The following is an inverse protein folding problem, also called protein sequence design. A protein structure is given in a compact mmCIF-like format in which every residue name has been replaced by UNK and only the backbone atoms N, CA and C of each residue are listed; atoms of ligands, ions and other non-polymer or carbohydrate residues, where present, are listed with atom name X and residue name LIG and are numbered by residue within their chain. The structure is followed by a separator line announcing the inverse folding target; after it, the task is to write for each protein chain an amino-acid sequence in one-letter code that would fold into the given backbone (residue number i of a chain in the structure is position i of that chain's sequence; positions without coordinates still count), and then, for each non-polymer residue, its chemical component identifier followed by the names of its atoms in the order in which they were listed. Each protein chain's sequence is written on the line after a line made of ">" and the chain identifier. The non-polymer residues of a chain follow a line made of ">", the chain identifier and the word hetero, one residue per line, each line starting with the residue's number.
data_IF_937547676097
#
_entry.id   IF_937547676097
#
_cell.length_a   1.000
_cell.length_b   1.000
_cell.length_c   1.000
_cell.angle_alpha   90.00
_cell.angle_beta   90.00
_cell.angle_gamma   90.00
#
_symmetry.space_group_name_H-M   'P 1'
#
loop_
_entity.id
_entity.type
_entity.pdbx_description
1 polymer ?
#
# COMPACT_ATOMS: atom_id res chain seq x y z
N UNK A 1 20.61 8.24 8.03
CA UNK A 1 19.79 7.32 7.30
C UNK A 1 19.98 7.66 6.32
N UNK A 2 19.96 6.40 5.17
CA UNK A 2 20.22 6.67 4.00
C UNK A 2 18.69 6.12 3.02
N UNK A 3 18.27 6.89 2.30
CA UNK A 3 16.73 6.63 1.37
C UNK A 3 17.23 5.83 0.28
N UNK A 4 17.78 4.23 0.43
CA UNK A 4 18.28 3.22 -0.36
C UNK A 4 16.89 3.48 -1.12
N UNK A 5 17.16 3.46 -2.61
CA UNK A 5 16.30 3.26 -3.37
C UNK A 5 15.38 1.82 -3.51
N UNK A 6 16.98 1.06 -3.73
CA UNK A 6 15.95 -0.51 -3.24
C UNK A 6 15.31 -0.93 -2.11
N UNK A 7 15.56 -0.19 -1.37
CA UNK A 7 14.89 -0.63 0.26
C UNK A 7 13.71 0.35 0.21
N UNK A 8 13.58 1.23 -0.84
CA UNK A 8 12.06 2.05 -0.71
C UNK A 8 11.78 0.96 -2.10
N UNK A 9 11.89 0.59 -2.36
CA UNK A 9 11.08 -0.32 -3.87
C UNK A 9 10.79 -1.69 -3.12
N UNK A 10 11.40 -2.20 -2.33
CA UNK A 10 11.27 -3.42 -1.40
C UNK A 10 9.44 -2.96 -0.71
N UNK A 11 9.59 -2.03 0.01
CA UNK A 11 8.62 -1.30 0.70
C UNK A 11 7.35 -1.31 0.16
N UNK A 12 7.63 -0.24 -1.36
CA UNK A 12 6.52 0.12 -2.28
C UNK A 12 5.81 -1.04 -2.45
N UNK A 13 6.53 -2.11 -3.17
CA UNK A 13 6.27 -3.92 -3.00
C UNK A 13 5.14 -4.53 -2.33
N UNK A 14 5.61 -4.12 -0.99
CA UNK A 14 5.13 -4.49 -0.06
C UNK A 14 3.42 -3.56 0.31
N UNK A 15 3.96 -2.79 0.59
CA UNK A 15 2.68 -1.82 -0.29
C UNK A 15 1.99 -2.38 -0.67
N UNK A 16 2.36 -2.19 -1.58
CA UNK A 16 0.76 -2.76 -2.74
C UNK A 16 0.04 -4.02 -2.32
N UNK A 17 1.28 -5.00 -1.98
CA UNK A 17 0.99 -6.02 -1.93
C UNK A 17 -0.44 -6.50 -0.84
N UNK A 18 -0.14 -5.69 0.56
CA UNK A 18 -0.64 -6.05 1.79
C UNK A 18 -1.94 -5.53 1.21
N UNK A 19 -2.20 -4.06 0.09
CA UNK A 19 -3.03 -3.64 0.16
C UNK A 19 -3.74 -4.43 -0.63
N UNK A 20 -3.37 -5.08 -1.64
CA UNK A 20 -4.30 -5.85 -2.78
C UNK A 20 -4.81 -6.97 -1.90
N UNK A 21 -4.00 -7.60 -0.60
CA UNK A 21 -4.46 -8.69 0.13
C UNK A 21 -5.67 -8.36 0.74
N UNK A 22 -5.71 -7.19 1.40
CA UNK A 22 -7.20 -6.63 2.05
C UNK A 22 -7.64 -6.59 0.98
N UNK A 23 -7.97 -6.06 -0.27
CA UNK A 23 -8.76 -5.72 -1.19
C UNK A 23 -9.55 -7.33 -1.15
N UNK A 24 -8.72 -8.44 -1.69
CA UNK A 24 -9.13 -9.82 -1.44
C UNK A 24 -10.09 -10.31 -0.58
N UNK A 25 -9.17 -9.86 0.67
CA UNK A 25 -10.36 -10.25 1.76
C UNK A 25 -11.40 -9.34 2.24
N UNK A 26 -11.39 -8.59 1.47
CA UNK A 26 -12.67 -7.71 1.84
C UNK A 26 -13.53 -8.04 0.95
N UNK A 27 -13.06 -9.12 -0.41
CA UNK A 27 -14.45 -9.60 -1.00
C UNK A 27 -14.88 -10.77 -0.54
N UNK A 28 -14.40 -11.49 0.22
CA UNK A 28 -14.68 -12.57 1.26
C UNK A 28 -14.97 -12.18 2.38
N UNK A 29 -15.43 -11.15 2.93
CA UNK A 29 -15.61 -10.55 3.97
C UNK A 29 -17.20 -10.29 4.13
N UNK A 30 -18.04 -11.02 4.81
CA UNK A 30 -19.71 -11.05 4.53
C UNK A 30 -20.11 -9.68 5.41
N UNK A 31 -19.74 -8.77 6.49
CA UNK A 31 -20.18 -7.91 7.28
C UNK A 31 -20.04 -6.06 6.61
N UNK A 32 -21.00 -5.61 5.92
CA UNK A 32 -20.53 -4.35 5.95
C UNK A 32 -19.75 -3.60 6.59
N UNK A 33 -19.96 -3.24 7.91
CA UNK A 33 -19.16 -2.91 8.63
C UNK A 33 -17.64 -3.41 8.36
N UNK A 34 -17.57 -4.71 8.42
CA UNK A 34 -16.00 -4.74 8.57
C UNK A 34 -15.49 -4.88 6.90
N UNK A 35 -16.34 -4.97 5.73
CA UNK A 35 -15.69 -4.45 4.56
C UNK A 35 -15.33 -3.00 4.43
N UNK A 36 -15.73 -2.02 5.12
CA UNK A 36 -15.10 -0.56 5.79
C UNK A 36 -13.77 -0.54 6.09
N UNK A 37 -13.95 -1.15 7.37
CA UNK A 37 -12.82 -1.54 8.39
C UNK A 37 -11.50 -1.80 6.89
N UNK A 38 -11.84 -3.03 6.37
CA UNK A 38 -10.76 -2.96 5.65
C UNK A 38 -10.54 -2.40 4.17
N UNK A 39 -11.27 -1.43 3.42
CA UNK A 39 -11.64 -0.99 2.50
C UNK A 39 -10.94 0.32 2.88
N UNK A 40 -10.58 0.85 4.06
CA UNK A 40 -10.00 2.09 5.16
C UNK A 40 -8.78 1.68 4.96
N UNK A 41 -8.08 0.36 5.63
CA UNK A 41 -6.83 0.28 5.74
C UNK A 41 -6.35 -0.11 4.36
N UNK A 42 -6.62 -0.93 3.51
CA UNK A 42 -6.44 -0.57 1.77
C UNK A 42 -6.13 0.75 1.21
N UNK A 43 -7.35 1.58 1.92
CA UNK A 43 -6.81 2.60 1.20
C UNK A 43 -5.48 3.61 1.53
N UNK A 44 -5.63 3.13 2.78
CA UNK A 44 -4.26 3.74 3.80
C UNK A 44 -2.87 3.34 2.81
N UNK A 45 -2.92 2.01 3.07
CA UNK A 45 -1.41 1.39 2.53
C UNK A 45 -1.36 1.96 0.98
N UNK A 46 -2.47 2.14 0.08
CA UNK A 46 -2.77 2.33 -1.15
C UNK A 46 -1.87 3.97 -0.96
N UNK A 47 -2.25 4.53 -0.14
CA UNK A 47 -1.98 6.01 -0.04
C UNK A 47 -0.49 6.24 -0.11
N UNK A 48 -0.08 5.36 1.05
CA UNK A 48 1.34 5.60 1.37
C UNK A 48 2.11 4.72 0.12
N UNK A 49 1.74 3.75 -0.78
CA UNK A 49 2.61 3.36 -1.74
C UNK A 49 2.42 4.63 -2.60
N UNK A 50 1.28 5.14 -2.97
CA UNK A 50 1.92 6.65 -3.84
C UNK A 50 2.74 7.55 -3.51
N UNK A 51 2.76 7.68 -2.08
CA UNK A 51 3.61 8.76 -1.72
C UNK A 51 5.30 8.45 -1.83
N UNK A 52 5.51 6.94 -1.63
CA UNK A 52 6.57 6.28 -2.02
C UNK A 52 6.98 6.49 -3.38
N UNK A 53 6.15 6.35 -4.42
CA UNK A 53 6.41 5.93 -5.32
C UNK A 53 6.65 7.25 -6.04
N UNK A 54 6.08 8.41 -5.18
CA UNK A 54 6.96 9.60 -5.89
C UNK A 54 8.32 9.96 -5.30
N UNK A 55 8.20 9.95 -4.28
CA UNK A 55 9.37 9.79 -4.12
C UNK A 55 10.60 9.18 -4.80
N UNK A 56 9.81 7.73 -4.94
CA UNK A 56 11.39 7.48 -5.73
C UNK A 56 11.39 8.32 -7.02
N UNK A 57 10.58 8.32 -7.45
CA UNK A 57 10.39 9.02 -9.12
C UNK A 57 11.54 9.71 -8.64
N UNK A 58 11.47 10.78 -7.75
CA UNK A 58 12.06 12.24 -7.67
C UNK A 58 13.28 12.07 -7.60
N UNK A 59 13.83 10.67 -6.65
CA UNK A 59 14.84 9.84 -6.75
C UNK A 59 15.91 9.84 -8.28
N UNK A 60 15.47 9.38 -8.71
CA UNK A 60 15.78 8.94 -9.91
C UNK A 60 15.87 9.86 -11.36
N UNK A 61 15.90 10.98 -11.37
CA UNK A 61 15.98 12.06 -11.71
C UNK A 61 18.00 12.31 -11.99
#
# INVERSE_FOLDING_TARGET
>A
MRNDPTALNATLIDLRESARLLLQRMKRTPGAEQKRLLAARAFRLAQQAELLAERLRRQEK
#
